data_IF_444412005220
#
_entry.id   IF_444412005220
#
_cell.length_a   1.000
_cell.length_b   1.000
_cell.length_c   1.000
_cell.angle_alpha   90.00
_cell.angle_beta   90.00
_cell.angle_gamma   90.00
#
_symmetry.space_group_name_H-M   'P 1'
#
loop_
_entity.id
_entity.type
_entity.pdbx_description
1 polymer ?
#
# COMPACT_ATOMS: atom_id res chain seq x y z
N UNK A 1 17.69 9.76 14.79
CA UNK A 1 16.66 10.42 15.77
C UNK A 1 15.23 9.47 14.89
N UNK A 2 14.56 8.90 16.13
CA UNK A 2 13.58 8.08 15.56
C UNK A 2 12.12 8.30 15.14
N UNK A 3 11.51 8.07 14.09
CA UNK A 3 10.18 8.66 13.84
C UNK A 3 9.49 7.81 14.27
N UNK A 4 8.20 7.88 14.76
CA UNK A 4 7.29 6.80 15.13
C UNK A 4 6.39 7.34 14.30
N UNK A 5 5.57 5.92 13.60
CA UNK A 5 4.18 5.92 12.58
C UNK A 5 3.13 6.33 13.69
N UNK A 6 2.41 6.75 13.37
CA UNK A 6 0.86 6.58 13.83
C UNK A 6 -0.22 6.07 12.29
N UNK A 7 -1.27 5.07 13.00
CA UNK A 7 -1.54 4.64 11.83
C UNK A 7 -3.55 5.46 11.80
N UNK A 8 -4.04 6.09 11.20
CA UNK A 8 -5.02 6.54 11.08
C UNK A 8 -6.66 5.61 11.30
N UNK A 9 -7.21 5.70 12.20
CA UNK A 9 -8.10 4.78 12.66
C UNK A 9 -9.44 5.21 11.05
N UNK A 10 -10.72 4.77 11.31
CA UNK A 10 -12.03 4.84 10.06
C UNK A 10 -12.49 6.65 10.87
N UNK A 11 -12.09 6.75 12.10
CA UNK A 11 -12.92 8.42 12.98
C UNK A 11 -11.85 9.14 12.58
N UNK A 12 -10.90 8.92 11.67
CA UNK A 12 -9.71 10.10 11.34
C UNK A 12 -8.78 10.02 12.96
N UNK A 13 -8.80 9.21 13.59
CA UNK A 13 -8.13 9.50 15.04
C UNK A 13 -6.94 8.94 14.40
N UNK A 14 -5.96 9.45 15.77
CA UNK A 14 -4.97 8.63 15.81
C UNK A 14 -4.13 8.50 17.35
N UNK A 15 -3.68 7.15 17.78
CA UNK A 15 -2.89 7.42 19.37
C UNK A 15 -1.46 7.96 18.98
N UNK A 16 -1.26 9.09 20.06
CA UNK A 16 0.33 9.39 20.02
C UNK A 16 0.64 8.96 21.44
N UNK A 17 1.77 8.38 22.07
CA UNK A 17 2.32 7.33 22.75
C UNK A 17 4.02 8.46 22.86
N UNK A 18 3.91 9.17 24.47
CA UNK A 18 5.36 9.62 24.72
C UNK A 18 6.40 8.85 24.99
N UNK A 19 7.15 8.85 24.68
CA UNK A 19 8.46 7.98 24.38
C UNK A 19 9.22 7.89 25.76
N UNK A 20 9.03 9.57 26.32
CA UNK A 20 9.85 9.50 27.76
C UNK A 20 8.57 8.84 29.19
N UNK A 21 7.55 9.02 29.11
CA UNK A 21 6.72 9.11 30.18
C UNK A 21 5.38 8.31 29.93
N UNK A 22 5.43 7.49 28.64
CA UNK A 22 4.73 6.44 28.26
C UNK A 22 2.82 6.94 28.00
N UNK A 23 2.44 8.21 28.33
CA UNK A 23 1.65 8.79 28.51
C UNK A 23 0.61 8.39 27.07
N UNK A 24 0.02 8.36 26.60
CA UNK A 24 -1.27 8.44 26.08
C UNK A 24 -2.14 9.42 25.60
N UNK A 25 -2.34 9.52 24.02
CA UNK A 25 -3.32 10.79 23.73
C UNK A 25 -3.88 10.25 22.46
N UNK A 26 -5.06 10.10 22.77
CA UNK A 26 -5.83 10.23 20.82
C UNK A 26 -5.75 11.32 20.63
N UNK A 27 -5.76 11.89 19.20
CA UNK A 27 -5.71 12.74 18.33
C UNK A 27 -6.65 13.01 16.99
N UNK A 28 -7.20 13.81 17.07
CA UNK A 28 -8.26 13.96 15.64
C UNK A 28 -6.82 14.65 14.39
N UNK A 29 -6.56 13.76 13.57
CA UNK A 29 -5.67 13.93 12.03
C UNK A 29 -6.10 14.03 10.76
N UNK A 30 -7.63 14.61 10.83
CA UNK A 30 -8.03 15.05 9.67
C UNK A 30 -7.33 15.86 8.74
N UNK A 31 -6.46 16.66 9.31
CA UNK A 31 -6.02 18.46 8.85
C UNK A 31 -4.42 17.72 8.47
N UNK A 32 -4.05 16.66 9.22
CA UNK A 32 -2.95 16.55 8.60
C UNK A 32 -2.21 15.41 7.68
N UNK A 33 -2.99 14.67 7.12
CA UNK A 33 -3.41 13.49 6.27
C UNK A 33 -2.27 13.49 5.27
N UNK A 34 -2.38 14.82 4.63
CA UNK A 34 -1.55 15.00 3.49
C UNK A 34 0.01 15.91 4.06
N UNK A 35 0.28 16.07 4.76
CA UNK A 35 1.48 16.41 5.02
C UNK A 35 2.96 16.28 4.75
N UNK A 36 2.90 14.34 4.76
CA UNK A 36 3.70 13.96 3.77
C UNK A 36 5.27 14.16 4.62
N UNK A 37 5.71 14.60 5.67
CA UNK A 37 6.81 15.18 6.22
C UNK A 37 6.23 14.71 8.09
N UNK A 38 7.65 13.75 8.67
CA UNK A 38 7.03 14.00 10.24
C UNK A 38 6.87 15.37 10.76
N UNK A 39 6.04 15.13 11.69
CA UNK A 39 5.48 16.29 12.80
C UNK A 39 6.33 16.13 13.77
N UNK A 40 6.46 17.34 14.47
CA UNK A 40 7.26 17.50 16.30
C UNK A 40 5.91 17.56 16.84
N UNK A 41 6.11 16.81 17.59
CA UNK A 41 5.17 16.51 19.05
C UNK A 41 5.24 16.98 20.64
N UNK A 42 5.17 17.95 20.87
CA UNK A 42 5.25 18.47 22.30
C UNK A 42 4.46 17.19 23.44
N UNK A 43 5.31 16.45 24.49
CA UNK A 43 4.08 16.26 25.34
C UNK A 43 4.25 17.07 26.29
N UNK A 44 3.06 16.93 27.40
CA UNK A 44 2.99 17.16 28.21
C UNK A 44 3.77 17.22 29.47
N UNK A 45 4.60 16.44 29.75
CA UNK A 45 5.57 16.12 30.29
C UNK A 45 7.51 17.14 29.72
N UNK A 46 7.08 17.89 28.58
CA UNK A 46 8.36 18.29 28.40
C UNK A 46 8.64 18.06 27.29
N UNK A 47 8.51 16.95 27.04
CA UNK A 47 9.42 15.78 26.22
C UNK A 47 9.01 15.88 24.83
N UNK A 48 9.97 16.06 23.85
CA UNK A 48 9.59 16.23 22.13
C UNK A 48 9.79 15.12 21.69
N UNK A 49 9.32 14.86 20.58
CA UNK A 49 9.50 13.38 19.48
C UNK A 49 8.70 13.61 18.29
N UNK A 50 9.12 12.57 17.34
CA UNK A 50 8.85 13.06 15.79
C UNK A 50 7.55 12.22 15.39
N UNK A 51 6.85 12.37 14.97
CA UNK A 51 5.41 11.66 14.35
C UNK A 51 5.44 11.61 12.96
N UNK A 52 5.29 10.18 12.01
CA UNK A 52 4.90 10.19 10.94
C UNK A 52 3.21 9.65 11.04
N UNK A 53 2.66 10.29 9.89
CA UNK A 53 0.98 9.93 10.03
C UNK A 53 1.02 8.69 9.01
N UNK A 54 0.58 7.98 8.94
CA UNK A 54 0.66 6.59 8.37
C UNK A 54 -1.35 6.79 7.80
N UNK A 55 -1.85 7.41 6.93
CA UNK A 55 -3.29 7.44 6.27
C UNK A 55 -3.92 6.33 5.13
N UNK A 56 -2.90 5.02 5.25
CA UNK A 56 -3.18 4.10 4.42
C UNK A 56 -3.79 2.70 5.63
N UNK A 57 -5.27 2.53 5.15
CA UNK A 57 -5.54 1.53 5.60
C UNK A 57 -5.15 0.08 5.99
N UNK A 58 -4.07 -0.24 4.81
CA UNK A 58 -3.55 -1.69 4.43
C UNK A 58 -1.81 -1.15 4.72
N UNK A 59 -1.46 -2.09 5.01
CA UNK A 59 -0.10 -2.27 5.03
C UNK A 59 0.32 -2.18 3.88
N UNK A 60 1.63 -1.77 3.14
CA UNK A 60 2.24 -1.78 2.03
C UNK A 60 3.52 -2.93 2.34
N UNK A 61 3.53 -4.18 1.39
CA UNK A 61 5.01 -4.89 1.69
C UNK A 61 5.42 -4.12 0.57
N UNK A 62 7.01 -3.75 0.26
CA UNK A 62 8.06 -4.07 -0.27
C UNK A 62 8.41 -5.34 -1.00
N UNK A 63 8.47 -5.27 -2.65
CA UNK A 63 8.22 -6.43 -2.52
C UNK A 63 9.31 -6.43 -3.89
N UNK A 64 9.84 -7.64 -4.96
CA UNK A 64 10.11 -7.78 -6.43
C UNK A 64 10.03 -9.05 -7.01
N UNK A 65 8.66 -8.62 -7.23
CA UNK A 65 7.77 -9.78 -8.34
C UNK A 65 7.80 -9.54 -9.77
N UNK A 66 8.62 -10.35 -10.23
CA UNK A 66 8.22 -10.18 -11.54
C UNK A 66 7.04 -10.56 -11.90
N UNK A 67 6.16 -9.66 -13.31
CA UNK A 67 4.97 -10.09 -13.48
C UNK A 67 4.69 -9.57 -14.95
N UNK A 68 3.52 -9.63 -15.20
CA UNK A 68 2.72 -9.22 -16.54
C UNK A 68 1.95 -7.95 -16.53
N UNK A 69 1.35 -7.28 -17.62
CA UNK A 69 0.11 -6.41 -17.15
C UNK A 69 -0.41 -6.44 -18.79
N UNK A 70 -1.76 -6.50 -18.71
CA UNK A 70 -2.51 -6.38 -19.94
C UNK A 70 -3.27 -5.22 -19.95
N UNK A 71 -3.25 -3.94 -20.95
CA UNK A 71 -4.25 -2.61 -20.77
C UNK A 71 -5.41 -3.15 -21.23
N UNK A 72 -6.83 -3.43 -20.45
CA UNK A 72 -8.16 -4.01 -20.90
C UNK A 72 -8.67 -3.00 -21.21
N UNK A 73 -8.67 -1.35 -21.43
CA UNK A 73 -9.48 -0.61 -21.36
C UNK A 73 -9.91 -0.48 -22.75
N UNK A 74 -11.35 -0.11 -23.44
CA UNK A 74 -11.86 0.18 -24.44
C UNK A 74 -11.17 1.10 -25.14
N UNK A 75 -10.48 2.24 -24.91
CA UNK A 75 -10.29 3.26 -25.62
C UNK A 75 -8.69 3.23 -25.48
N UNK A 76 -7.86 1.74 -25.59
CA UNK A 76 -6.52 1.34 -26.02
C UNK A 76 -6.49 1.46 -27.36
N UNK A 77 -4.66 2.48 -27.69
CA UNK A 77 -4.92 2.78 -29.11
C UNK A 77 -4.74 1.49 -30.04
N UNK A 78 -4.98 0.91 -30.44
CA UNK A 78 -5.03 -0.54 -31.42
C UNK A 78 -4.27 -1.29 -30.29
N UNK A 79 -4.95 -2.44 -30.11
CA UNK A 79 -4.80 -3.63 -29.53
C UNK A 79 -4.59 -3.49 -28.19
N UNK A 80 -4.27 -4.78 -27.69
CA UNK A 80 -4.11 -4.92 -26.27
C UNK A 80 -2.54 -4.81 -25.75
N UNK A 81 -2.43 -3.58 -25.15
CA UNK A 81 -1.11 -3.15 -24.76
C UNK A 81 -0.63 -4.00 -23.58
N UNK A 82 0.41 -4.95 -23.48
CA UNK A 82 1.08 -5.43 -22.91
C UNK A 82 2.38 -5.30 -22.70
N UNK A 83 2.87 -5.96 -21.20
CA UNK A 83 4.07 -5.81 -21.02
C UNK A 83 4.56 -6.27 -19.93
N UNK A 84 6.20 -6.18 -19.46
CA UNK A 84 6.36 -6.68 -18.53
C UNK A 84 6.79 -5.47 -17.12
N UNK A 85 6.26 -6.51 -15.94
CA UNK A 85 6.48 -5.27 -14.90
C UNK A 85 7.47 -6.32 -13.53
N UNK A 86 8.03 -5.42 -12.90
CA UNK A 86 7.80 -5.90 -11.87
C UNK A 86 7.29 -4.62 -10.52
N UNK A 87 6.41 -5.88 -9.78
CA UNK A 87 6.08 -5.35 -8.37
C UNK A 87 6.60 -4.97 -7.71
N UNK A 88 6.32 -3.74 -6.89
CA UNK A 88 7.62 -2.77 -5.76
C UNK A 88 7.16 -2.89 -4.63
N UNK A 89 5.27 -2.58 -4.56
CA UNK A 89 4.78 -2.39 -3.39
C UNK A 89 3.49 -3.72 -3.62
N UNK A 90 3.24 -4.19 -2.62
CA UNK A 90 1.92 -5.31 -2.86
C UNK A 90 0.86 -4.41 -1.10
N UNK A 91 -0.11 -4.92 -1.31
CA UNK A 91 -1.12 -4.58 -0.17
C UNK A 91 -2.27 -5.17 -0.96
N UNK A 92 -3.81 -5.44 0.48
CA UNK A 92 -4.62 -6.44 0.27
C UNK A 92 -5.35 -5.75 -0.94
N UNK A 93 -5.19 -4.81 -1.37
CA UNK A 93 -6.03 -3.39 -2.61
C UNK A 93 -5.55 -2.87 -3.53
N UNK A 94 -4.12 -3.30 -3.75
CA UNK A 94 -3.59 -2.40 -4.71
C UNK A 94 -2.54 -3.09 -4.97
N UNK A 95 -1.73 -2.73 -5.86
CA UNK A 95 -0.37 -2.79 -6.44
C UNK A 95 0.70 -1.38 -6.51
N UNK A 96 1.85 -1.26 -6.60
CA UNK A 96 2.18 -0.30 -6.78
C UNK A 96 3.72 -1.10 -8.05
N UNK A 97 3.81 -0.88 -9.16
CA UNK A 97 5.18 -1.80 -10.04
C UNK A 97 5.51 -0.56 -10.85
N UNK A 98 7.01 -1.14 -11.60
CA UNK A 98 7.36 -0.15 -12.60
C UNK A 98 7.00 -1.20 -13.93
N UNK A 99 6.95 -0.35 -14.68
CA UNK A 99 6.87 -1.25 -16.17
C UNK A 99 8.49 -1.31 -16.75
N UNK A 100 8.98 -1.87 -17.44
CA UNK A 100 10.65 -2.21 -18.01
C UNK A 100 10.59 -1.71 -19.17
N UNK A 101 9.53 -0.99 -19.62
CA UNK A 101 9.95 -0.38 -21.17
C UNK A 101 8.85 0.93 -21.02
N UNK A 102 8.93 1.94 -22.26
CA UNK A 102 7.66 2.64 -22.00
C UNK A 102 6.57 2.39 -22.18
N UNK A 103 5.23 2.72 -22.02
CA UNK A 103 4.05 2.18 -21.50
C UNK A 103 3.22 3.63 -21.95
N UNK A 104 2.03 3.26 -22.34
CA UNK A 104 0.88 4.01 -22.87
C UNK A 104 -0.24 4.09 -21.89
N UNK A 105 0.21 3.53 -20.98
CA UNK A 105 -1.02 3.12 -19.23
C UNK A 105 -1.61 4.99 -19.30
N UNK A 106 -2.76 4.93 -19.16
CA UNK A 106 -3.09 5.94 -18.32
C UNK A 106 -4.05 6.19 -17.14
N UNK A 107 -4.18 6.78 -16.41
CA UNK A 107 -5.20 6.94 -15.00
C UNK A 107 -6.30 6.77 -15.24
N UNK A 108 -7.14 5.78 -14.90
CA UNK A 108 -8.43 5.21 -14.91
C UNK A 108 -8.41 4.08 -16.08
N UNK A 109 -7.18 3.59 -16.45
CA UNK A 109 -7.15 2.25 -17.50
C UNK A 109 -7.34 1.23 -16.30
N UNK A 110 -8.10 0.14 -16.98
CA UNK A 110 -8.51 -1.28 -16.28
C UNK A 110 -7.06 -2.40 -16.72
N UNK A 111 -6.57 -2.58 -15.82
CA UNK A 111 -5.36 -3.61 -16.17
C UNK A 111 -5.99 -4.60 -15.59
N UNK A 112 -5.28 -5.89 -16.25
CA UNK A 112 -5.44 -7.54 -16.12
C UNK A 112 -3.47 -7.85 -15.58
N UNK A 113 -3.52 -7.86 -14.71
CA UNK A 113 -1.91 -7.90 -13.76
C UNK A 113 -1.82 -9.32 -13.45
N UNK A 114 -0.45 -10.37 -13.62
CA UNK A 114 -0.05 -11.44 -13.22
C UNK A 114 1.29 -11.50 -12.88
N UNK A 115 1.45 -11.84 -11.24
CA UNK A 115 2.46 -11.74 -11.40
C UNK A 115 2.76 -13.62 -10.09
N UNK A 116 4.10 -13.72 -9.76
CA UNK A 116 4.46 -14.97 -8.87
C UNK A 116 4.67 -14.35 -7.59
N UNK A 117 4.39 -15.09 -6.60
CA UNK A 117 4.86 -14.62 -5.42
C UNK A 117 6.08 -15.45 -4.85
N UNK A 118 6.89 -14.59 -4.01
CA UNK A 118 8.20 -15.31 -3.16
C UNK A 118 7.88 -16.51 -2.02
N UNK A 119 6.47 -16.53 -2.34
CA UNK A 119 6.17 -17.55 -1.02
C UNK A 119 6.76 -18.95 -1.36
N UNK A 120 6.85 -20.16 -0.72
CA UNK A 120 7.47 -21.05 -0.54
C UNK A 120 6.91 -22.21 -1.82
N UNK A 121 5.74 -21.63 -2.48
CA UNK A 121 5.16 -22.62 -3.38
C UNK A 121 5.09 -21.53 -4.76
N UNK A 122 5.78 -20.66 -4.85
CA UNK A 122 5.34 -19.55 -5.82
C UNK A 122 4.28 -19.34 -6.52
N UNK A 123 3.05 -19.16 -5.85
CA UNK A 123 1.80 -18.85 -5.85
C UNK A 123 1.91 -17.63 -7.20
N UNK A 124 0.85 -18.30 -8.19
CA UNK A 124 0.99 -17.43 -9.22
C UNK A 124 -0.64 -16.72 -8.94
N UNK A 125 -0.55 -15.08 -8.85
CA UNK A 125 -1.83 -14.39 -8.62
C UNK A 125 -2.25 -13.77 -9.65
N UNK A 126 -3.51 -13.62 -10.26
CA UNK A 126 -4.11 -13.16 -11.39
C UNK A 126 -5.31 -11.86 -11.00
N UNK A 127 -4.99 -11.11 -11.38
CA UNK A 127 -6.22 -9.78 -10.57
C UNK A 127 -6.44 -8.28 -11.72
N UNK A 128 -7.77 -8.54 -11.83
CA UNK A 128 -8.16 -6.45 -12.53
C UNK A 128 -7.55 -5.71 -11.60
N UNK A 129 -7.19 -4.85 -11.79
CA UNK A 129 -7.12 -3.70 -11.22
C UNK A 129 -7.07 -2.12 -12.02
N UNK A 130 -7.67 -0.85 -11.39
CA UNK A 130 -7.64 0.37 -11.98
C UNK A 130 -5.97 1.30 -11.40
N UNK A 131 -6.08 1.75 -12.45
CA UNK A 131 -4.66 2.97 -12.17
C UNK A 131 -5.25 3.62 -11.58
N UNK A 132 -4.44 4.30 -10.56
CA UNK A 132 -4.91 5.75 -9.55
C UNK A 132 -3.83 6.52 -9.63
N UNK A 133 -2.28 5.88 -10.26
CA UNK A 133 -1.40 7.22 -10.25
C UNK A 133 -0.05 6.47 -11.11
N UNK A 134 0.30 7.67 -11.95
CA UNK A 134 1.95 7.47 -12.68
C UNK A 134 2.81 8.24 -12.16
N UNK A 135 3.94 7.76 -12.06
CA UNK A 135 4.99 8.76 -12.24
C UNK A 135 6.13 8.19 -12.96
N UNK A 136 6.21 8.81 -14.16
CA UNK A 136 7.02 8.18 -15.20
C UNK A 136 7.03 6.30 -15.60
N UNK A 137 7.91 5.79 -15.25
CA UNK A 137 7.39 5.08 -15.28
C UNK A 137 6.81 3.64 -14.41
N UNK A 138 6.75 4.21 -13.11
CA UNK A 138 6.02 3.82 -11.71
C UNK A 138 4.31 3.92 -11.86
N UNK A 139 3.91 2.50 -11.54
CA UNK A 139 1.89 2.56 -11.93
C UNK A 139 1.84 1.89 -10.65
N UNK A 140 0.79 2.73 -9.71
CA UNK A 140 0.01 2.20 -8.82
C UNK A 140 -1.40 2.70 -9.46
N UNK A 141 -1.93 0.97 -8.49
CA UNK A 141 -3.06 0.55 -9.21
C UNK A 141 -3.82 -0.06 -8.01
N UNK A 142 -5.20 -0.18 -8.02
CA UNK A 142 -6.07 -0.69 -6.93
C UNK A 142 -6.84 -1.96 -7.48
N UNK A 143 -7.13 -2.74 -6.89
CA UNK A 143 -7.54 -4.39 -7.35
C UNK A 143 -8.97 -3.94 -6.98
N UNK A 144 -10.09 -4.24 -8.42
CA UNK A 144 -11.48 -4.22 -8.59
C UNK A 144 -12.08 -5.37 -7.54
N UNK A 145 -11.08 -6.41 -8.25
CA UNK A 145 -11.69 -8.14 -8.21
C UNK A 145 -11.64 -8.37 -6.24
N UNK A 146 -12.56 -8.04 -5.69
CA UNK A 146 -12.29 -8.34 -4.43
C UNK A 146 -13.19 -9.73 -3.61
N UNK A 147 -13.04 -10.84 -4.32
CA UNK A 147 -13.79 -12.21 -4.27
C UNK A 147 -12.83 -13.02 -2.96
N UNK A 148 -13.41 -12.32 -1.68
CA UNK A 148 -12.62 -13.11 -0.41
C UNK A 148 -12.61 -14.19 -0.72
N UNK A 149 -13.34 -15.24 -1.16
CA UNK A 149 -13.84 -16.50 -1.26
C UNK A 149 -12.99 -17.84 -1.97
N UNK A 150 -12.15 -16.61 -3.23
CA UNK A 150 -11.14 -17.76 -3.79
C UNK A 150 -9.87 -17.71 -3.11
N UNK A 151 -9.41 -19.04 -3.34
CA UNK A 151 -8.33 -19.60 -2.50
C UNK A 151 -7.10 -19.06 -2.81
N UNK A 152 -7.22 -18.40 -4.09
CA UNK A 152 -5.45 -17.28 -4.57
C UNK A 152 -5.77 -15.98 -3.61
N UNK A 153 -7.29 -15.25 -3.67
CA UNK A 153 -7.34 -14.29 -2.33
C UNK A 153 -7.22 -14.86 -1.46
N UNK A 154 -6.91 -15.87 -0.46
CA UNK A 154 -6.40 -16.50 1.03
C UNK A 154 -5.16 -16.09 0.55
N UNK A 155 -4.48 -16.77 -0.19
CA UNK A 155 -2.95 -17.01 -0.08
C UNK A 155 -2.33 -15.45 -0.13
N UNK A 156 -2.92 -14.91 -1.15
CA UNK A 156 -2.34 -13.58 -1.66
C UNK A 156 -2.60 -12.26 -0.07
N UNK A 157 -3.63 -12.67 0.71
CA UNK A 157 -3.76 -11.89 1.68
C UNK A 157 -3.53 -12.21 3.00
N UNK A 158 -2.94 -13.40 3.15
CA UNK A 158 -1.93 -13.92 4.05
C UNK A 158 -0.61 -13.33 3.51
N UNK A 159 0.13 -13.50 2.43
CA UNK A 159 1.02 -12.71 2.05
C UNK A 159 1.48 -11.57 2.11
N UNK A 160 0.61 -10.73 1.67
CA UNK A 160 0.55 -9.23 1.68
C UNK A 160 -0.01 -8.71 3.25
N UNK A 161 0.04 -9.97 4.29
CA UNK A 161 -0.29 -9.27 5.72
C UNK A 161 1.11 -9.37 6.72
N UNK A 162 1.78 -10.70 6.14
CA UNK A 162 2.79 -11.42 6.74
C UNK A 162 4.31 -9.99 6.45
N UNK A 163 3.76 -8.93 7.09
CA UNK A 163 5.14 -7.75 7.12
C UNK A 163 4.18 -6.68 8.62
N UNK A 164 3.01 -6.89 8.98
CA UNK A 164 2.16 -6.44 9.68
C UNK A 164 2.07 -6.93 11.18
N UNK A 165 2.59 -8.28 11.66
CA UNK A 165 3.03 -8.78 12.73
C UNK A 165 3.79 -7.82 13.76
N UNK A 166 4.85 -6.74 12.99
CA UNK A 166 5.90 -6.28 13.66
C UNK A 166 5.50 -4.94 14.12
N UNK A 167 4.64 -4.61 13.94
CA UNK A 167 4.27 -3.08 14.02
C UNK A 167 2.65 -2.88 14.91
N UNK A 168 2.12 -4.12 15.31
CA UNK A 168 0.99 -4.12 15.85
C UNK A 168 1.33 -4.57 17.53
N UNK A 169 1.57 -3.84 18.35
CA UNK A 169 1.19 -3.74 19.94
C UNK A 169 -0.23 -4.15 20.31
N UNK A 170 -0.90 -5.12 20.15
CA UNK A 170 -2.30 -5.26 20.43
C UNK A 170 -2.61 -3.78 21.92
N UNK A 171 -3.58 -3.10 22.29
CA UNK A 171 -3.93 -2.67 23.18
C UNK A 171 -4.42 -3.70 24.19
N UNK A 172 -3.57 -3.92 25.72
CA UNK A 172 -4.39 -4.26 26.35
C UNK A 172 -5.14 -3.74 27.59
#
# INVERSE_FOLDING_TARGET
>A
MEIKKIYVNDNEKGTLICDKCGKTRVVNLTDFKNIGKPLKVKCSCGHFFFVSIEVRKFYRKNTRLHGEYINVSHDAPKGLEKGTMIVEDLSRTGLGFRTKAQHNIRVRDRLRVRFTLDDAQRSEVQKSAIVKRISHNFVGAEFVDFDAFNETNRIFNTFAKTGDEVGRLHPV
#
